data_IF_427127821375
#
_entry.id   IF_427127821375
#
_cell.length_a   1.000
_cell.length_b   1.000
_cell.length_c   1.000
_cell.angle_alpha   90.00
_cell.angle_beta   90.00
_cell.angle_gamma   90.00
#
_symmetry.space_group_name_H-M   'P 1'
#
loop_
_entity.id
_entity.type
_entity.pdbx_description
1 polymer ?
#
# COMPACT_ATOMS: atom_id res chain seq x y z
N UNK A 1 25.01 14.10 -9.07
CA UNK A 1 23.79 13.74 -8.83
C UNK A 1 23.11 12.56 -9.87
N UNK A 2 23.13 11.29 -9.47
CA UNK A 2 22.40 10.09 -10.78
C UNK A 2 21.06 10.57 -10.08
N UNK A 3 19.76 10.90 -11.26
CA UNK A 3 18.66 10.82 -10.64
C UNK A 3 18.53 9.43 -10.61
N UNK A 4 17.49 9.06 -9.91
CA UNK A 4 17.17 7.87 -9.40
C UNK A 4 15.45 7.57 -10.39
N UNK A 5 15.47 7.65 -11.83
CA UNK A 5 14.34 7.05 -12.41
C UNK A 5 14.02 5.79 -11.50
N UNK A 6 13.18 5.71 -10.79
CA UNK A 6 11.73 5.07 -10.31
C UNK A 6 11.61 3.85 -11.71
N UNK A 7 10.92 2.54 -11.25
CA UNK A 7 10.22 2.09 -12.31
C UNK A 7 8.74 2.47 -12.83
N UNK A 8 7.96 1.64 -13.30
CA UNK A 8 6.95 2.43 -13.80
C UNK A 8 5.83 2.04 -12.37
N UNK A 9 5.99 1.08 -11.83
CA UNK A 9 5.49 -0.16 -10.82
C UNK A 9 5.91 0.90 -9.23
N UNK A 10 7.44 1.30 -9.27
CA UNK A 10 7.71 2.13 -8.21
C UNK A 10 6.83 3.60 -8.41
N UNK A 11 6.55 4.08 -9.29
CA UNK A 11 5.99 5.03 -9.81
C UNK A 11 4.34 5.13 -9.45
N UNK A 12 3.87 3.88 -9.69
CA UNK A 12 2.43 3.73 -9.25
C UNK A 12 1.84 3.60 -7.78
N UNK A 13 2.94 2.72 -7.56
CA UNK A 13 3.19 2.95 -5.65
C UNK A 13 3.20 4.24 -5.02
N UNK A 14 3.89 5.27 -5.30
CA UNK A 14 3.98 6.05 -4.91
C UNK A 14 2.77 7.17 -5.44
N UNK A 15 2.88 7.07 -6.44
CA UNK A 15 1.28 7.44 -6.84
C UNK A 15 -0.02 7.25 -6.07
N UNK A 16 0.09 5.92 -5.55
CA UNK A 16 -1.18 5.62 -4.80
C UNK A 16 -1.19 5.93 -3.62
N UNK A 17 -0.01 5.85 -2.54
CA UNK A 17 0.44 6.36 -1.32
C UNK A 17 -0.11 7.58 -1.51
N UNK A 18 0.40 8.76 -2.71
CA UNK A 18 0.61 9.94 -2.18
C UNK A 18 -1.41 9.93 -2.58
N UNK A 19 -2.20 9.70 -3.40
CA UNK A 19 -3.48 9.55 -3.63
C UNK A 19 -4.34 9.56 -2.03
N UNK A 20 -3.55 8.85 -1.59
CA UNK A 20 -3.97 8.21 0.36
C UNK A 20 -4.03 9.08 1.09
N UNK A 21 -3.01 10.34 0.57
CA UNK A 21 -2.73 11.46 1.48
C UNK A 21 -4.29 12.63 1.21
N UNK A 22 -4.97 12.75 0.10
CA UNK A 22 -5.84 13.54 -1.04
C UNK A 22 -6.66 14.04 -0.20
N UNK A 23 -7.07 13.54 1.66
CA UNK A 23 -8.29 13.90 2.72
C UNK A 23 -7.45 14.42 3.63
N UNK A 24 -6.29 14.45 4.04
CA UNK A 24 -5.36 14.57 5.06
C UNK A 24 -5.62 16.38 5.14
N UNK A 25 -5.81 16.77 6.07
CA UNK A 25 -5.55 18.12 6.47
C UNK A 25 -4.27 18.55 7.01
N UNK A 26 -3.18 18.99 5.92
CA UNK A 26 -1.50 19.32 6.04
C UNK A 26 -1.84 20.53 7.92
N UNK A 27 -2.66 21.17 8.09
CA UNK A 27 -2.29 22.03 9.13
C UNK A 27 -2.18 20.93 10.40
N UNK A 28 -2.54 19.79 10.30
CA UNK A 28 -2.55 18.78 11.38
C UNK A 28 -1.72 17.22 11.39
N UNK A 29 -0.84 17.62 10.33
CA UNK A 29 -0.05 16.92 9.73
C UNK A 29 1.32 16.54 10.93
N UNK A 30 1.73 17.34 11.37
CA UNK A 30 2.66 17.45 12.26
C UNK A 30 2.19 16.99 13.98
N UNK A 31 1.09 16.40 14.44
CA UNK A 31 0.69 16.27 14.84
C UNK A 31 0.18 14.47 14.84
N UNK A 32 -0.73 13.90 13.58
CA UNK A 32 -1.01 13.02 12.96
C UNK A 32 -0.40 12.63 12.11
N UNK A 33 0.92 12.65 11.82
CA UNK A 33 1.91 11.98 10.88
C UNK A 33 1.64 10.69 10.52
N UNK A 34 1.78 9.78 11.75
CA UNK A 34 1.63 8.20 11.59
C UNK A 34 0.45 8.17 11.29
N UNK A 35 -0.52 8.38 11.87
CA UNK A 35 -1.58 7.92 11.35
C UNK A 35 -1.86 7.87 9.95
N UNK A 36 -1.77 9.41 9.20
CA UNK A 36 -1.96 9.82 7.78
C UNK A 36 -0.83 9.08 6.87
N UNK A 37 0.46 8.80 7.41
CA UNK A 37 1.18 7.83 6.70
C UNK A 37 0.53 6.36 6.57
N UNK A 38 -0.11 5.76 7.62
CA UNK A 38 -0.53 4.58 7.88
C UNK A 38 -1.86 4.47 6.89
N UNK A 39 -2.42 5.56 7.11
CA UNK A 39 -4.28 5.65 6.00
C UNK A 39 -3.04 5.66 4.72
N UNK A 40 -2.71 6.61 4.38
CA UNK A 40 -2.01 6.56 3.13
C UNK A 40 -1.40 5.02 2.19
N UNK A 41 -0.44 4.60 3.12
CA UNK A 41 0.25 3.03 2.91
C UNK A 41 -1.36 1.69 3.12
N UNK A 42 -1.96 1.80 3.87
CA UNK A 42 -3.19 0.99 3.84
C UNK A 42 -4.38 1.32 2.48
N UNK A 43 -4.48 2.58 2.43
CA UNK A 43 -4.85 2.99 0.98
C UNK A 43 -4.30 2.55 -0.22
N UNK A 44 -2.76 2.46 -0.08
CA UNK A 44 -1.49 1.89 -1.26
C UNK A 44 -2.01 0.29 -1.76
N UNK A 45 -2.02 -0.02 -0.32
CA UNK A 45 -1.91 -1.56 -0.23
C UNK A 45 -3.48 -2.37 -0.60
N UNK A 46 -4.89 -1.50 -0.07
CA UNK A 46 -5.83 -2.35 -0.89
C UNK A 46 -5.98 -1.93 -2.01
N UNK A 47 -5.64 -0.99 -2.57
CA UNK A 47 -5.47 -1.09 -4.30
C UNK A 47 -4.74 -2.30 -4.88
N UNK A 48 -3.41 -2.44 -4.52
CA UNK A 48 -2.55 -3.18 -4.67
C UNK A 48 -3.45 -4.32 -4.84
N UNK A 49 -4.11 -5.13 -3.62
CA UNK A 49 -4.12 -6.14 -3.39
C UNK A 49 -5.38 -6.14 -4.20
N UNK A 50 -6.58 -5.15 -4.89
CA UNK A 50 -7.12 -5.58 -5.54
C UNK A 50 -7.33 -5.44 -6.86
N UNK A 51 -6.26 -5.42 -7.12
CA UNK A 51 -5.69 -5.07 -8.86
C UNK A 51 -5.65 -6.93 -9.23
N UNK A 52 -4.44 -7.21 -7.85
CA UNK A 52 -4.01 -8.85 -7.66
C UNK A 52 -5.47 -9.94 -7.48
N UNK A 53 -6.56 -9.34 -7.29
CA UNK A 53 -7.73 -10.38 -7.37
C UNK A 53 -8.35 -9.68 -8.03
N UNK A 54 -7.87 -9.05 -9.22
CA UNK A 54 -9.10 -8.75 -10.44
C UNK A 54 -8.56 -9.80 -11.09
N UNK A 55 -6.96 -10.60 -11.14
CA UNK A 55 -6.45 -11.66 -12.02
C UNK A 55 -6.29 -12.53 -11.48
N UNK A 56 -6.23 -12.77 -9.80
CA UNK A 56 -5.75 -13.85 -9.62
C UNK A 56 -7.16 -15.02 -8.28
N UNK A 57 -7.15 -15.66 -7.90
CA UNK A 57 -8.26 -16.22 -7.50
C UNK A 57 -8.25 -16.04 -5.64
N UNK A 58 -8.90 -15.59 -4.91
CA UNK A 58 -8.65 -15.10 -3.24
C UNK A 58 -7.80 -16.63 -2.96
N UNK A 59 -8.15 -17.90 -2.86
CA UNK A 59 -7.36 -18.70 -2.28
C UNK A 59 -6.05 -19.06 -2.86
N UNK A 60 -5.00 -18.26 -3.89
CA UNK A 60 -4.30 -18.02 -4.53
C UNK A 60 -3.28 -16.95 -3.48
N UNK A 61 -4.09 -16.01 -2.73
CA UNK A 61 -3.24 -15.12 -2.31
C UNK A 61 -2.19 -15.32 -1.24
N UNK A 62 -1.13 -14.95 -1.48
CA UNK A 62 0.18 -15.50 -0.59
C UNK A 62 1.01 -14.02 -0.32
N UNK A 63 0.37 -13.45 1.05
CA UNK A 63 0.80 -12.20 1.31
C UNK A 63 2.25 -12.30 1.52
N UNK A 64 3.20 -12.89 1.59
CA UNK A 64 4.71 -13.04 1.45
C UNK A 64 5.17 -12.99 0.37
N UNK A 65 4.30 -12.96 -0.37
CA UNK A 65 5.12 -13.22 -2.02
C UNK A 65 4.21 -11.60 -2.42
N UNK A 66 3.31 -11.54 -2.16
CA UNK A 66 2.81 -9.88 -2.70
C UNK A 66 3.41 -8.95 -2.05
N UNK A 67 4.01 -9.30 -0.93
CA UNK A 67 4.62 -7.97 0.05
C UNK A 67 6.05 -8.30 -0.99
N UNK A 68 6.82 -9.24 -0.63
CA UNK A 68 8.26 -9.40 -1.73
C UNK A 68 8.26 -8.47 -2.85
N UNK A 69 6.97 -8.76 -3.67
CA UNK A 69 6.94 -7.95 -5.28
C UNK A 69 6.95 -6.69 -4.69
N UNK A 70 6.34 -6.29 -4.38
CA UNK A 70 5.87 -4.87 -4.02
C UNK A 70 6.92 -4.24 -2.91
N UNK A 71 8.46 -5.03 -2.91
CA UNK A 71 8.53 -4.49 -1.95
C UNK A 71 8.43 -3.81 -0.23
N UNK A 72 7.62 -4.44 -0.28
CA UNK A 72 6.89 -3.74 1.70
C UNK A 72 7.36 -4.92 2.52
N UNK A 73 8.03 -3.70 3.71
CA UNK A 73 8.66 -4.36 4.78
C UNK A 73 7.92 -5.31 5.03
N UNK A 74 8.44 -6.76 5.53
CA UNK A 74 7.46 -7.78 5.92
C UNK A 74 7.24 -7.68 7.94
N UNK A 75 7.71 -6.91 7.86
CA UNK A 75 7.65 -6.43 9.75
C UNK A 75 6.48 -5.49 10.27
N UNK A 76 6.43 -4.12 8.99
CA UNK A 76 5.31 -3.63 9.19
C UNK A 76 3.91 -3.97 8.59
N UNK A 77 4.04 -4.42 7.32
CA UNK A 77 3.19 -4.77 6.37
C UNK A 77 2.05 -5.88 6.17
N UNK A 78 2.99 -6.74 7.34
CA UNK A 78 2.46 -8.10 7.95
C UNK A 78 0.62 -7.49 8.04
N UNK A 79 0.66 -7.23 9.05
CA UNK A 79 -0.84 -6.74 9.78
C UNK A 79 -1.68 -5.77 8.29
N UNK A 80 -1.25 -4.75 8.26
CA UNK A 80 -1.80 -4.20 7.27
C UNK A 80 -2.07 -4.85 5.87
N UNK A 81 -1.49 -5.76 5.48
CA UNK A 81 -1.81 -6.82 3.95
C UNK A 81 -2.78 -7.79 4.36
N UNK A 82 -2.55 -8.06 5.61
CA UNK A 82 -3.59 -9.05 5.93
C UNK A 82 -5.13 -8.51 6.19
N UNK A 83 -5.11 -7.39 6.84
CA UNK A 83 -6.12 -6.79 7.88
C UNK A 83 -6.92 -6.09 6.00
N UNK A 84 -6.33 -5.86 5.37
CA UNK A 84 -6.80 -4.92 4.01
C UNK A 84 -7.04 -6.20 2.83
N UNK A 85 -6.88 -7.04 3.12
CA UNK A 85 -6.86 -8.14 2.65
C UNK A 85 -8.61 -8.90 2.31
N UNK A 86 -7.94 -9.64 4.45
CA UNK A 86 -9.71 -9.80 4.87
C UNK A 86 -10.60 -9.00 4.69
N UNK A 87 -10.51 -7.74 4.70
CA UNK A 87 -11.91 -6.45 4.08
C UNK A 87 -12.24 -6.66 2.56
N UNK A 88 -11.52 -6.95 2.34
CA UNK A 88 -11.85 -7.37 0.70
C UNK A 88 -12.52 -8.10 0.40
N UNK A 89 -12.56 -9.72 1.01
CA UNK A 89 -12.60 -11.02 0.89
C UNK A 89 -13.80 -11.46 2.07
N UNK A 90 -14.21 -10.71 2.31
CA UNK A 90 -15.20 -10.88 3.86
C UNK A 90 -16.48 -9.88 3.54
#
# INVERSE_FOLDING_TARGET
MSMVILSQEEREKVTLHELGHINHDPANYKRLLYKYENEADRFMIRHLISEELAQYEVSDFNWLQFAKRHKISTTWGEDMIQEEFYKLTS
#
